data_IF_953546406853
#
_entry.id   IF_953546406853
#
_cell.length_a   1.000
_cell.length_b   1.000
_cell.length_c   1.000
_cell.angle_alpha   90.00
_cell.angle_beta   90.00
_cell.angle_gamma   90.00
#
_symmetry.space_group_name_H-M   'P 1'
#
loop_
_entity.id
_entity.type
_entity.pdbx_description
1 polymer ?
#
# COMPACT_ATOMS: atom_id res chain seq x y z
N UNK A 1 -8.79 -7.97 24.13
CA UNK A 1 -7.58 -8.01 22.84
C UNK A 1 -7.60 -7.45 22.08
N UNK A 2 -6.98 -6.09 21.59
CA UNK A 2 -7.22 -5.16 20.88
C UNK A 2 -7.44 -5.91 19.43
N UNK A 3 -8.22 -5.34 18.84
CA UNK A 3 -8.52 -5.85 17.40
C UNK A 3 -8.17 -4.45 16.34
N UNK A 4 -6.85 -4.01 16.36
CA UNK A 4 -6.40 -3.03 15.68
C UNK A 4 -6.11 -3.55 14.48
N UNK A 5 -6.84 -2.57 13.37
CA UNK A 5 -6.90 -3.28 12.05
C UNK A 5 -5.24 -3.01 11.02
N UNK A 6 -4.57 -4.10 10.64
CA UNK A 6 -3.39 -4.03 9.69
C UNK A 6 -3.43 -3.17 8.74
N UNK A 7 -4.26 -2.40 8.55
CA UNK A 7 -4.47 -1.44 7.14
C UNK A 7 -4.13 0.20 7.89
N UNK A 8 -2.72 0.64 7.00
CA UNK A 8 -2.48 1.60 7.67
C UNK A 8 -3.46 2.87 7.39
N UNK A 9 -4.24 3.41 8.42
CA UNK A 9 -4.80 4.54 7.82
C UNK A 9 -4.27 5.55 7.37
N UNK A 10 -4.50 6.11 5.91
CA UNK A 10 -4.18 7.16 5.15
C UNK A 10 -4.66 8.28 5.53
N UNK A 11 -4.57 9.07 6.93
CA UNK A 11 -4.90 9.64 8.21
C UNK A 11 -4.19 9.75 9.25
N UNK A 12 -2.90 9.56 9.30
CA UNK A 12 -1.99 9.99 9.89
C UNK A 12 -1.91 11.57 9.81
N UNK A 13 -2.70 11.38 11.48
CA UNK A 13 -2.39 13.00 11.67
C UNK A 13 -1.07 13.39 11.70
N UNK A 14 -0.47 13.30 10.62
CA UNK A 14 0.99 13.90 10.61
C UNK A 14 0.38 15.50 11.27
N UNK A 15 1.29 15.80 12.07
CA UNK A 15 1.39 17.10 12.91
C UNK A 15 1.42 18.19 11.79
N UNK A 16 0.43 18.87 11.08
CA UNK A 16 0.05 19.94 10.31
C UNK A 16 1.32 20.29 10.51
N UNK A 17 2.67 20.55 10.02
CA UNK A 17 3.44 21.89 9.27
C UNK A 17 2.38 22.77 8.90
N UNK A 18 2.44 23.84 9.17
CA UNK A 18 1.13 25.24 9.39
C UNK A 18 1.74 25.51 7.97
N UNK A 19 1.50 25.13 6.80
CA UNK A 19 0.98 24.91 5.26
C UNK A 19 0.82 24.05 4.78
N UNK A 20 -0.79 23.53 4.94
CA UNK A 20 -1.51 23.17 3.84
C UNK A 20 -1.44 23.59 2.39
N UNK A 21 -0.12 24.02 1.88
CA UNK A 21 -0.49 24.36 0.33
C UNK A 21 -1.59 23.24 0.22
N UNK A 22 -2.59 23.45 -0.59
CA UNK A 22 -4.36 22.99 -0.65
C UNK A 22 -3.48 22.87 -2.16
N UNK A 23 -2.80 21.68 -1.94
CA UNK A 23 -2.17 21.09 -3.51
C UNK A 23 -3.70 20.58 -4.27
N UNK A 24 -4.05 21.39 -5.16
CA UNK A 24 -5.51 21.20 -5.44
C UNK A 24 -5.06 19.90 -6.98
N UNK A 25 -5.64 19.25 -7.43
CA UNK A 25 -5.36 17.94 -8.69
C UNK A 25 -7.17 17.56 -8.13
N UNK A 26 -7.62 17.50 -9.86
CA UNK A 26 -8.83 17.03 -9.92
C UNK A 26 -8.70 16.20 -10.88
N UNK A 27 -8.38 14.82 -11.01
CA UNK A 27 -8.67 13.34 -10.98
C UNK A 27 -9.74 12.96 -12.46
N UNK A 28 -11.11 13.37 -11.48
CA UNK A 28 -11.91 12.83 -12.34
C UNK A 28 -12.76 14.03 -13.70
N UNK A 29 -12.01 15.40 -13.68
CA UNK A 29 -12.10 16.04 -15.02
C UNK A 29 -10.88 16.20 -15.64
N UNK A 30 -9.41 15.87 -14.85
CA UNK A 30 -8.75 16.33 -15.55
C UNK A 30 -8.09 14.97 -16.77
N UNK A 31 -8.65 13.61 -16.34
CA UNK A 31 -8.51 12.59 -16.83
C UNK A 31 -8.63 12.62 -18.19
N UNK A 32 -9.33 13.46 -18.92
CA UNK A 32 -9.81 13.62 -20.14
C UNK A 32 -8.46 14.10 -20.90
N UNK A 33 -7.59 14.79 -20.55
CA UNK A 33 -6.51 16.20 -20.67
C UNK A 33 -5.18 15.24 -20.62
N UNK A 34 -4.94 14.39 -20.12
CA UNK A 34 -3.84 13.90 -19.51
C UNK A 34 -3.68 12.55 -20.10
N UNK A 35 -2.97 12.87 -21.17
CA UNK A 35 -1.90 11.61 -22.24
C UNK A 35 -0.71 10.87 -21.36
N UNK A 36 -0.91 9.55 -21.69
CA UNK A 36 1.03 9.31 -20.92
C UNK A 36 1.84 10.23 -21.42
N UNK A 37 2.24 11.13 -22.37
CA UNK A 37 2.94 11.69 -22.55
C UNK A 37 3.45 12.53 -21.70
N UNK A 38 2.17 13.24 -21.18
CA UNK A 38 2.27 14.40 -19.95
C UNK A 38 3.04 13.79 -18.89
N UNK A 39 2.87 12.52 -18.28
CA UNK A 39 3.00 11.87 -17.28
C UNK A 39 4.41 11.05 -17.12
N UNK A 40 4.93 11.20 -18.57
CA UNK A 40 6.37 10.89 -18.72
C UNK A 40 7.43 12.20 -18.90
N UNK A 41 6.53 13.52 -19.07
CA UNK A 41 7.11 14.78 -18.70
C UNK A 41 7.25 15.00 -17.51
N UNK A 42 5.89 15.30 -16.72
CA UNK A 42 6.14 15.09 -15.35
C UNK A 42 7.22 14.41 -14.75
N UNK A 43 7.37 13.31 -14.75
CA UNK A 43 8.30 12.07 -14.56
C UNK A 43 9.31 12.51 -14.64
N UNK A 44 10.33 12.78 -16.13
CA UNK A 44 11.36 13.33 -16.38
C UNK A 44 11.74 14.93 -15.64
N UNK A 45 10.84 15.92 -15.51
CA UNK A 45 10.69 16.70 -14.26
C UNK A 45 11.01 16.39 -12.73
N UNK A 46 10.12 15.59 -12.21
CA UNK A 46 10.72 15.12 -11.03
C UNK A 46 12.08 14.41 -11.25
N UNK A 47 12.60 13.93 -11.62
CA UNK A 47 13.78 13.34 -12.04
C UNK A 47 14.77 14.37 -11.96
N UNK A 48 15.00 15.19 -12.90
CA UNK A 48 15.26 16.62 -12.98
C UNK A 48 15.97 16.81 -11.53
N UNK A 49 14.39 17.59 -10.72
CA UNK A 49 14.73 17.71 -9.05
C UNK A 49 15.29 16.72 -8.53
N UNK A 50 14.94 15.82 -8.52
CA UNK A 50 15.43 14.60 -7.80
C UNK A 50 17.18 14.78 -8.09
N UNK A 51 17.53 15.17 -9.00
CA UNK A 51 19.19 15.34 -9.05
C UNK A 51 19.95 16.45 -8.46
N UNK A 52 19.14 17.51 -8.71
CA UNK A 52 19.25 18.66 -7.55
C UNK A 52 18.91 18.74 -6.01
N UNK A 53 17.61 17.76 -5.58
CA UNK A 53 17.88 17.83 -4.28
C UNK A 53 17.98 15.96 -3.95
N UNK A 54 19.07 15.60 -3.44
CA UNK A 54 19.50 14.33 -2.95
C UNK A 54 18.85 14.26 -2.14
N UNK A 55 17.88 13.13 -1.94
CA UNK A 55 16.93 12.94 -0.81
C UNK A 55 18.16 12.63 0.58
N UNK A 56 18.03 13.12 1.70
CA UNK A 56 18.70 12.79 2.75
C UNK A 56 18.68 11.42 3.68
N UNK A 57 19.93 10.85 3.90
CA UNK A 57 19.45 9.74 4.17
C UNK A 57 18.67 9.38 5.44
N UNK A 58 18.12 10.14 6.06
CA UNK A 58 17.05 10.54 7.11
C UNK A 58 15.78 10.33 7.04
N UNK A 59 15.29 10.54 5.61
CA UNK A 59 13.79 10.76 5.32
C UNK A 59 12.95 9.69 6.25
N UNK A 60 13.10 8.91 6.98
CA UNK A 60 12.70 7.86 7.53
C UNK A 60 12.79 8.23 8.78
N UNK A 61 13.50 8.84 9.38
CA UNK A 61 13.62 8.51 11.00
C UNK A 61 12.49 9.07 11.65
N UNK A 62 11.51 9.63 11.31
CA UNK A 62 10.02 9.68 12.06
C UNK A 62 9.93 8.37 11.97
N UNK A 63 9.71 7.28 11.24
CA UNK A 63 8.92 6.36 11.30
C UNK A 63 9.69 4.85 12.09
N UNK A 64 9.06 4.65 13.12
CA UNK A 64 9.99 3.30 14.01
C UNK A 64 10.56 2.54 13.05
N UNK A 65 11.98 2.05 13.66
CA UNK A 65 12.38 0.87 12.80
C UNK A 65 11.99 -0.29 12.90
N UNK A 66 11.58 -1.02 11.62
CA UNK A 66 10.63 -2.29 11.58
C UNK A 66 11.74 -3.37 11.81
N UNK A 67 10.50 -3.86 12.86
CA UNK A 67 11.06 -4.94 13.71
C UNK A 67 11.51 -6.05 13.29
N UNK A 68 12.47 -6.39 12.44
CA UNK A 68 12.36 -7.82 11.23
C UNK A 68 12.58 -8.68 12.38
N UNK A 69 12.94 -9.00 13.23
CA UNK A 69 12.82 -10.34 14.23
C UNK A 69 11.58 -10.64 14.83
N UNK A 70 10.36 -10.14 14.67
CA UNK A 70 9.09 -10.32 15.56
C UNK A 70 8.86 -11.27 14.97
N UNK A 71 9.03 -11.94 14.30
CA UNK A 71 8.34 -13.29 14.01
C UNK A 71 9.63 -14.62 13.89
N UNK A 72 11.14 -14.20 14.49
CA UNK A 72 11.68 -14.89 14.54
C UNK A 72 12.40 -15.72 16.15
N UNK A 73 11.66 -16.99 16.10
CA UNK A 73 11.69 -17.72 17.41
C UNK A 73 12.93 -18.29 17.40
N UNK A 74 13.42 -18.39 19.01
CA UNK A 74 15.28 -18.22 19.55
C UNK A 74 15.58 -19.68 18.62
N UNK A 75 14.83 -20.95 17.98
CA UNK A 75 14.92 -21.91 17.08
C UNK A 75 15.22 -21.66 15.91
N UNK A 76 14.77 -20.51 15.47
CA UNK A 76 15.21 -20.41 13.99
C UNK A 76 16.57 -19.46 14.26
N UNK A 77 16.51 -18.60 15.17
CA UNK A 77 17.55 -17.64 14.65
C UNK A 77 19.18 -18.65 15.14
N UNK A 78 19.07 -19.43 15.76
CA UNK A 78 20.08 -20.55 15.82
C UNK A 78 20.40 -21.11 14.75
N UNK A 79 19.12 -21.65 14.23
CA UNK A 79 19.20 -22.52 12.99
C UNK A 79 19.82 -21.15 11.40
N UNK A 80 19.50 -20.01 11.54
CA UNK A 80 20.29 -19.08 11.37
C UNK A 80 21.81 -18.86 11.32
N UNK A 81 21.96 -19.09 12.08
CA UNK A 81 23.15 -18.64 12.90
C UNK A 81 24.47 -20.38 12.55
N UNK A 82 23.56 -21.27 12.49
CA UNK A 82 24.79 -22.71 12.54
C UNK A 82 24.82 -22.79 10.41
N UNK A 83 23.54 -22.47 10.06
CA UNK A 83 23.70 -21.97 8.77
C UNK A 83 24.83 -21.06 7.61
N UNK A 84 24.99 -20.06 8.33
CA UNK A 84 25.59 -19.12 8.03
C UNK A 84 27.23 -19.25 8.91
N UNK A 85 27.49 -20.18 9.62
CA UNK A 85 28.86 -20.55 10.36
C UNK A 85 29.06 -22.09 9.59
N UNK A 86 28.40 -22.45 8.63
CA UNK A 86 28.52 -24.03 7.99
C UNK A 86 28.20 -24.81 8.72
N UNK A 87 27.84 -24.81 10.15
CA UNK A 87 27.68 -26.10 11.13
C UNK A 87 26.57 -26.96 10.56
N UNK A 88 27.24 -28.28 10.33
CA UNK A 88 26.36 -29.13 9.52
C UNK A 88 25.05 -29.49 11.05
N UNK A 89 23.64 -29.82 10.71
CA UNK A 89 22.68 -29.50 11.60
C UNK A 89 22.70 -31.16 11.53
N UNK A 90 22.62 -31.67 13.09
CA UNK A 90 22.15 -32.79 13.31
C UNK A 90 20.94 -33.47 12.68
N UNK A 91 21.32 -34.48 12.31
CA UNK A 91 20.36 -35.22 11.22
C UNK A 91 19.40 -35.80 12.32
N UNK A 92 17.88 -35.59 12.36
CA UNK A 92 17.17 -36.82 12.42
C UNK A 92 17.31 -38.25 13.03
N UNK A 93 17.45 -38.57 13.86
CA UNK A 93 18.07 -39.68 14.15
C UNK A 93 16.46 -40.79 13.83
N UNK A 94 16.63 -41.21 12.56
CA UNK A 94 15.09 -42.27 12.06
C UNK A 94 15.38 -43.67 12.94
N UNK A 95 16.42 -44.09 12.99
CA UNK A 95 16.83 -45.11 13.73
C UNK A 95 16.41 -45.64 15.23
N UNK A 96 15.52 -45.02 15.93
CA UNK A 96 15.10 -44.69 17.12
C UNK A 96 12.98 -45.35 16.91
N UNK A 97 12.88 -45.15 15.58
CA UNK A 97 11.33 -45.86 14.93
C UNK A 97 11.36 -47.18 14.09
N UNK A 98 12.73 -48.01 14.24
CA UNK A 98 13.23 -48.93 13.32
C UNK A 98 13.49 -49.97 14.90
N UNK A 99 13.08 -51.11 14.49
CA UNK A 99 13.63 -52.11 15.52
C UNK A 99 14.34 -53.01 14.86
N UNK A 100 15.98 -52.94 14.35
CA UNK A 100 16.82 -53.41 13.93
C UNK A 100 16.76 -55.16 14.64
N UNK A 101 16.84 -55.92 13.79
CA UNK A 101 16.82 -57.27 14.25
C UNK A 101 18.23 -57.28 14.31
N UNK A 102 19.11 -57.69 15.88
CA UNK A 102 20.49 -57.78 15.90
C UNK A 102 21.17 -58.88 14.98
N UNK A 103 20.03 -60.12 14.67
CA UNK A 103 20.32 -61.46 13.77
C UNK A 103 20.93 -60.94 12.50
N UNK A 104 21.15 -60.06 11.88
CA UNK A 104 21.62 -60.04 10.79
C UNK A 104 22.80 -58.95 10.64
N UNK A 105 23.95 -58.55 11.62
CA UNK A 105 25.12 -57.81 12.08
C UNK A 105 26.12 -58.92 12.85
N UNK A 106 27.20 -58.54 12.77
CA UNK A 106 28.39 -59.21 13.02
C UNK A 106 28.53 -58.77 14.46
N UNK A 107 27.68 -58.36 15.41
CA UNK A 107 26.97 -57.84 17.01
C UNK A 107 26.56 -58.82 17.27
N UNK A 108 26.07 -60.14 16.70
CA UNK A 108 24.77 -61.04 17.32
C UNK A 108 25.67 -61.52 18.43
N UNK A 109 26.78 -61.92 19.14
CA UNK A 109 27.74 -62.24 20.31
C UNK A 109 28.00 -61.18 21.21
N UNK A 110 27.62 -59.56 21.30
CA UNK A 110 27.50 -58.60 21.68
C UNK A 110 26.43 -58.40 23.06
N UNK A 111 26.47 -58.68 23.73
CA UNK A 111 25.31 -58.61 24.62
C UNK A 111 24.82 -57.02 25.23
N UNK A 112 25.47 -56.30 24.93
CA UNK A 112 25.13 -54.61 24.46
C UNK A 112 24.46 -54.18 23.84
N UNK A 113 24.42 -54.58 22.91
CA UNK A 113 23.90 -54.44 21.49
C UNK A 113 22.78 -54.93 21.59
N UNK A 114 22.52 -56.42 22.21
CA UNK A 114 21.11 -57.14 22.64
C UNK A 114 20.27 -56.31 23.24
N UNK A 115 20.77 -55.49 24.61
CA UNK A 115 20.65 -54.85 25.75
C UNK A 115 19.73 -53.45 24.92
N UNK A 116 20.67 -52.88 24.16
CA UNK A 116 19.98 -51.71 23.31
C UNK A 116 18.99 -51.94 22.65
N UNK A 117 19.05 -52.83 21.97
CA UNK A 117 17.91 -53.53 20.86
C UNK A 117 16.63 -53.80 21.77
N UNK A 118 16.53 -54.26 23.11
CA UNK A 118 15.67 -54.99 23.63
C UNK A 118 14.75 -53.46 24.53
N UNK A 119 15.91 -52.31 24.68
CA UNK A 119 15.31 -51.45 25.53
C UNK A 119 14.14 -50.35 24.31
N UNK A 120 14.73 -50.81 22.89
CA UNK A 120 14.80 -49.35 21.80
C UNK A 120 13.05 -50.23 21.35
N UNK A 121 13.32 -51.60 21.93
CA UNK A 121 11.71 -52.45 21.82
C UNK A 121 10.55 -52.08 22.67
N UNK A 122 11.27 -52.10 24.03
CA UNK A 122 10.20 -51.79 25.20
C UNK A 122 9.46 -49.67 24.80
N UNK A 123 10.71 -48.94 24.44
CA UNK A 123 10.59 -47.87 24.23
C UNK A 123 9.07 -47.50 23.11
N UNK A 124 9.25 -48.28 22.02
CA UNK A 124 8.36 -48.44 20.65
C UNK A 124 7.08 -49.15 21.12
N UNK A 125 7.03 -50.27 22.11
CA UNK A 125 5.96 -50.98 22.31
C UNK A 125 5.41 -50.09 23.42
N UNK A 126 5.87 -49.13 24.09
CA UNK A 126 5.15 -48.10 25.09
C UNK A 126 4.65 -46.97 23.57
N UNK A 127 5.69 -46.51 22.99
CA UNK A 127 4.50 -45.35 21.95
C UNK A 127 3.80 -46.15 21.32
N UNK A 128 3.73 -47.55 20.70
CA UNK A 128 2.16 -47.80 19.41
C UNK A 128 1.19 -47.69 21.01
N UNK A 129 1.40 -48.31 21.94
CA UNK A 129 0.37 -48.06 23.10
C UNK A 129 -0.31 -46.99 23.31
N UNK A 130 0.82 -45.89 23.61
CA UNK A 130 0.08 -44.56 23.67
C UNK A 130 -0.58 -43.82 22.13
N UNK A 131 -0.36 -44.51 21.15
CA UNK A 131 -0.63 -43.88 19.78
C UNK A 131 -2.25 -44.74 19.64
N UNK A 132 -2.50 -45.87 19.65
CA UNK A 132 -3.19 -46.65 19.96
C UNK A 132 -4.36 -45.93 20.97
N UNK A 133 -3.89 -45.29 22.45
CA UNK A 133 -4.95 -44.45 23.45
C UNK A 133 -5.21 -42.91 22.39
N UNK A 134 -4.15 -42.87 22.09
CA UNK A 134 -4.60 -41.58 21.15
C UNK A 134 -4.93 -41.24 20.01
N UNK A 135 -5.31 -42.59 19.34
CA UNK A 135 -6.06 -43.05 18.48
C UNK A 135 -7.71 -43.05 18.80
N UNK A 136 -7.80 -43.48 19.68
CA UNK A 136 -8.99 -44.28 20.75
C UNK A 136 -10.16 -42.73 21.03
N UNK A 137 -9.10 -41.26 21.94
CA UNK A 137 -9.43 -40.57 21.60
C UNK A 137 -9.99 -39.79 20.41
N UNK A 138 -8.84 -40.23 19.94
CA UNK A 138 -9.13 -39.06 18.63
C UNK A 138 -10.66 -39.73 17.62
N UNK A 139 -10.88 -40.85 17.67
CA UNK A 139 -12.04 -41.88 17.10
C UNK A 139 -12.87 -41.42 18.15
N UNK A 140 -13.24 -40.75 19.28
CA UNK A 140 -14.34 -40.28 20.21
C UNK A 140 -14.57 -38.85 19.69
N UNK A 141 -13.62 -38.37 19.86
CA UNK A 141 -13.77 -36.85 20.12
C UNK A 141 -13.26 -35.90 18.91
N UNK A 142 -12.79 -36.76 18.10
CA UNK A 142 -11.96 -35.78 17.04
C UNK A 142 -13.43 -35.23 15.85
N UNK A 143 -13.88 -35.77 15.42
CA UNK A 143 -15.19 -35.57 14.20
C UNK A 143 -15.98 -34.32 15.25
N UNK A 144 -15.93 -34.50 16.58
CA UNK A 144 -17.06 -33.21 17.24
C UNK A 144 -16.23 -31.93 16.99
N UNK A 145 -14.75 -32.20 17.84
CA UNK A 145 -14.17 -31.29 17.73
C UNK A 145 -13.26 -30.27 16.46
N UNK A 146 -13.43 -31.41 14.89
CA UNK A 146 -13.43 -30.56 14.18
C UNK A 146 -14.68 -29.86 13.71
N UNK A 147 -15.61 -30.13 13.70
CA UNK A 147 -16.82 -29.55 13.39
C UNK A 147 -17.02 -28.39 14.45
N UNK A 148 -16.73 -27.72 15.38
CA UNK A 148 -16.96 -27.10 16.24
C UNK A 148 -15.58 -25.71 15.63
N UNK A 149 -14.39 -26.36 15.02
CA UNK A 149 -13.34 -25.95 14.48
C UNK A 149 -13.74 -24.91 13.27
N UNK A 150 -14.53 -25.87 12.53
CA UNK A 150 -15.25 -25.76 10.85
C UNK A 150 -15.81 -24.56 11.44
N UNK A 151 -17.08 -24.18 12.51
CA UNK A 151 -17.56 -23.49 12.99
C UNK A 151 -16.99 -21.86 13.13
N UNK A 152 -16.14 -22.11 14.16
CA UNK A 152 -15.39 -20.99 14.10
C UNK A 152 -14.39 -20.09 13.24
N UNK A 153 -14.38 -21.07 12.31
CA UNK A 153 -13.23 -20.40 11.16
C UNK A 153 -14.25 -19.88 10.23
N UNK A 154 -15.60 -20.49 9.90
CA UNK A 154 -16.52 -20.54 9.25
C UNK A 154 -17.44 -18.94 9.64
N UNK A 155 -17.46 -18.66 11.36
CA UNK A 155 -17.42 -17.54 11.50
C UNK A 155 -16.72 -16.14 11.58
N UNK A 156 -15.17 -16.61 11.69
CA UNK A 156 -14.06 -15.85 11.38
C UNK A 156 -14.26 -15.25 9.67
N UNK A 157 -14.57 -16.40 8.73
CA UNK A 157 -14.90 -15.92 7.67
C UNK A 157 -15.40 -15.26 7.01
N UNK A 158 -16.97 -15.60 7.61
CA UNK A 158 -18.33 -14.56 7.36
C UNK A 158 -17.74 -13.22 8.10
N UNK A 159 -17.24 -12.99 8.59
CA UNK A 159 -16.78 -11.47 9.84
C UNK A 159 -16.07 -10.85 8.74
N UNK A 160 -14.99 -11.22 7.93
CA UNK A 160 -13.80 -10.68 7.38
C UNK A 160 -14.48 -10.29 6.24
N UNK A 161 -15.82 -11.08 5.56
CA UNK A 161 -16.20 -11.04 4.26
C UNK A 161 -17.40 -9.77 4.78
N UNK A 162 -18.19 -9.54 5.31
CA UNK A 162 -19.13 -8.54 5.99
C UNK A 162 -17.86 -7.02 6.26
N UNK A 163 -16.93 -7.22 6.73
CA UNK A 163 -15.64 -5.90 7.28
C UNK A 163 -15.50 -5.53 5.81
N UNK A 164 -15.10 -6.65 4.73
CA UNK A 164 -14.61 -6.22 3.63
C UNK A 164 -15.78 -5.69 2.62
N UNK A 165 -17.06 -5.89 2.91
CA UNK A 165 -18.04 -5.16 2.35
C UNK A 165 -18.18 -3.76 2.89
N UNK A 166 -18.34 -3.94 4.11
CA UNK A 166 -18.35 -2.64 4.62
C UNK A 166 -17.27 -1.67 4.40
N UNK A 167 -16.28 -1.95 3.94
CA UNK A 167 -14.76 -1.26 3.60
C UNK A 167 -15.26 -0.66 1.97
N UNK A 168 -15.51 -1.73 1.11
CA UNK A 168 -15.88 -1.31 -0.13
C UNK A 168 -16.87 -0.01 -0.21
N UNK A 169 -18.05 -0.27 0.53
CA UNK A 169 -18.90 0.66 0.70
C UNK A 169 -19.08 2.76 1.14
N UNK A 170 -17.55 2.20 2.27
CA UNK A 170 -17.34 3.03 2.40
C UNK A 170 -16.50 4.06 1.24
N UNK A 171 -15.48 3.29 0.64
CA UNK A 171 -14.34 3.75 -0.12
C UNK A 171 -15.12 4.14 -1.47
N UNK A 172 -16.74 3.06 -2.05
CA UNK A 172 -17.59 3.84 -2.72
C UNK A 172 -18.14 5.18 -2.66
N UNK A 173 -18.39 5.74 -0.99
CA UNK A 173 -18.92 6.68 -0.58
C UNK A 173 -18.10 7.46 -0.84
N UNK A 174 -17.03 7.65 -0.18
CA UNK A 174 -15.53 8.20 -0.64
C UNK A 174 -15.58 9.49 -1.97
N UNK A 175 -15.65 7.90 -2.93
CA UNK A 175 -15.11 8.45 -4.39
C UNK A 175 -16.56 9.17 -5.08
N UNK A 176 -17.78 8.47 -4.85
CA UNK A 176 -18.78 9.15 -4.90
C UNK A 176 -18.60 10.92 -4.47
N UNK A 177 -18.41 11.25 -3.37
CA UNK A 177 -18.15 12.45 -2.91
C UNK A 177 -17.08 13.55 -3.24
N UNK A 178 -16.13 12.77 -3.62
CA UNK A 178 -15.22 13.24 -4.37
C UNK A 178 -15.47 13.38 -5.78
N UNK A 179 -16.31 12.60 -6.24
CA UNK A 179 -16.35 12.92 -8.03
C UNK A 179 -17.76 14.01 -7.54
N UNK A 180 -18.74 13.81 -7.21
CA UNK A 180 -19.29 14.73 -7.14
C UNK A 180 -18.73 16.27 -6.72
N UNK A 181 -17.71 16.46 -5.46
CA UNK A 181 -17.06 17.29 -5.27
C UNK A 181 -16.67 18.23 -6.51
N UNK A 182 -15.51 17.39 -7.23
CA UNK A 182 -14.73 18.04 -8.30
C UNK A 182 -15.47 18.21 -9.46
N UNK A 183 -16.43 17.26 -9.99
CA UNK A 183 -17.42 17.91 -10.94
C UNK A 183 -18.25 18.98 -10.87
N UNK A 184 -18.47 19.54 -9.45
CA UNK A 184 -19.36 20.81 -9.24
C UNK A 184 -17.92 21.70 -9.47
N UNK A 185 -17.18 22.06 -8.93
CA UNK A 185 -15.85 22.68 -9.12
C UNK A 185 -14.99 22.95 -10.98
N UNK A 186 -15.43 22.06 -11.52
CA UNK A 186 -15.23 21.77 -13.35
C UNK A 186 -16.42 22.84 -13.82
N UNK A 187 -17.75 22.42 -13.05
CA UNK A 187 -18.59 23.29 -14.18
C UNK A 187 -18.22 24.76 -13.45
N UNK A 188 -17.82 25.39 -12.23
CA UNK A 188 -17.38 26.79 -11.94
C UNK A 188 -16.50 27.16 -12.63
N UNK A 189 -15.27 26.29 -13.21
CA UNK A 189 -13.93 26.45 -13.32
C UNK A 189 -13.71 26.81 -14.70
N UNK A 190 -15.13 25.95 -16.01
CA UNK A 190 -15.32 26.22 -17.07
C UNK A 190 -15.99 27.72 -17.36
N UNK A 191 -17.90 27.62 -16.54
CA UNK A 191 -17.72 29.13 -16.01
C UNK A 191 -17.28 30.23 -15.84
N UNK A 192 -16.26 29.82 -15.08
CA UNK A 192 -14.70 31.06 -14.99
C UNK A 192 -14.26 31.07 -16.57
N UNK A 193 -13.56 29.94 -16.65
CA UNK A 193 -13.22 30.13 -17.92
C UNK A 193 -13.78 31.19 -18.92
N UNK A 194 -14.81 30.65 -19.32
CA UNK A 194 -15.78 30.96 -20.46
C UNK A 194 -16.17 32.49 -20.51
N UNK A 195 -15.96 33.01 -18.87
CA UNK A 195 -15.85 34.65 -18.26
C UNK A 195 -14.62 35.33 -19.10
N UNK A 196 -13.74 34.78 -18.34
CA UNK A 196 -12.40 35.36 -18.68
C UNK A 196 -11.97 35.63 -20.22
N UNK A 197 -12.30 34.47 -20.70
CA UNK A 197 -11.97 34.57 -22.51
C UNK A 197 -12.93 35.45 -22.96
N UNK A 198 -14.28 35.37 -22.56
CA UNK A 198 -15.56 37.14 -22.98
C UNK A 198 -14.73 38.25 -22.58
N UNK A 199 -14.50 38.60 -21.00
CA UNK A 199 -13.65 39.37 -21.13
C UNK A 199 -12.64 40.50 -21.38
N UNK A 200 -11.86 39.25 -21.91
CA UNK A 200 -10.21 39.88 -22.62
C UNK A 200 -11.17 40.02 -24.21
N UNK A 201 -11.90 39.32 -24.62
CA UNK A 201 -12.03 39.34 -26.12
C UNK A 201 -13.00 40.85 -26.22
N UNK A 202 -13.88 40.78 -24.70
CA UNK A 202 -14.83 42.66 -24.47
C UNK A 202 -13.55 43.39 -24.73
N UNK A 203 -12.60 43.51 -23.62
CA UNK A 203 -11.58 44.20 -23.58
C UNK A 203 -10.88 45.05 -24.72
N UNK A 204 -10.29 43.60 -25.14
CA UNK A 204 -9.78 44.05 -27.14
C UNK A 204 -10.32 44.36 -28.08
N UNK A 205 -11.66 44.07 -27.84
CA UNK A 205 -12.45 44.89 -28.98
C UNK A 205 -12.99 46.23 -28.33
N UNK A 206 -12.94 46.66 -27.50
CA UNK A 206 -13.03 48.14 -26.59
C UNK A 206 -11.72 49.03 -27.40
N UNK A 207 -10.25 48.43 -26.90
CA UNK A 207 -8.97 48.72 -27.31
C UNK A 207 -9.29 49.26 -28.95
N UNK A 208 -9.72 48.30 -29.68
CA UNK A 208 -9.83 48.22 -31.10
C UNK A 208 -10.96 49.61 -31.51
N UNK A 209 -12.27 50.25 -30.79
CA UNK A 209 -12.78 50.55 -30.86
C UNK A 209 -12.49 51.91 -30.66
N UNK A 210 -11.60 51.84 -29.44
CA UNK A 210 -11.11 53.16 -29.09
C UNK A 210 -9.93 53.89 -29.64
N UNK A 211 -9.45 52.95 -30.40
CA UNK A 211 -8.78 53.44 -31.47
C UNK A 211 -9.16 53.69 -32.74
N UNK A 212 -9.84 53.02 -33.46
CA UNK A 212 -11.15 53.36 -34.35
C UNK A 212 -11.67 54.62 -34.18
N UNK A 213 -12.08 55.16 -33.02
CA UNK A 213 -12.58 56.50 -32.59
C UNK A 213 -11.85 57.67 -32.48
N UNK A 214 -10.41 57.33 -32.08
CA UNK A 214 -9.28 58.34 -31.45
C UNK A 214 -9.15 58.81 -33.56
N UNK A 215 -8.95 57.65 -34.27
CA UNK A 215 -8.72 57.87 -35.53
C UNK A 215 -9.56 58.37 -36.41
N UNK A 216 -10.96 58.88 -36.06
CA UNK A 216 -11.98 59.22 -36.01
C UNK A 216 -11.63 61.24 -36.18
N UNK A 217 -11.46 60.82 -34.44
CA UNK A 217 -11.34 62.59 -33.75
C UNK A 217 -10.32 63.31 -34.93
N UNK A 218 -9.20 62.54 -34.77
CA UNK A 218 -8.53 62.79 -35.56
C UNK A 218 -8.55 63.70 -36.86
N UNK A 219 -9.00 62.37 -37.72
CA UNK A 219 -9.49 62.91 -39.14
C UNK A 219 -10.69 64.51 -39.25
N UNK A 220 -11.51 64.26 -38.31
CA UNK A 220 -11.99 65.33 -38.20
C UNK A 220 -11.39 66.81 -37.33
N UNK A 221 -10.61 66.13 -36.21
CA UNK A 221 -9.46 67.54 -35.81
C UNK A 221 -8.88 68.16 -37.26
N UNK A 222 -8.30 67.83 -37.90
CA UNK A 222 -7.85 67.77 -39.34
C UNK A 222 -8.45 69.17 -39.55
N UNK A 223 -9.79 68.47 -40.34
CA UNK A 223 -10.98 69.12 -41.25
C UNK A 223 -11.34 70.56 -40.63
N UNK A 224 -11.26 70.29 -38.96
CA UNK A 224 -11.57 72.13 -38.43
C UNK A 224 -10.91 72.84 -38.33
N UNK A 225 -9.40 71.90 -38.62
CA UNK A 225 -7.76 72.95 -38.25
C UNK A 225 -7.96 72.99 -36.42
N UNK A 226 -8.79 72.02 -35.64
CA UNK A 226 -8.30 72.47 -34.01
C UNK A 226 -7.51 71.39 -33.90
N UNK A 227 -6.53 71.71 -32.79
CA UNK A 227 -6.26 70.55 -32.13
C UNK A 227 -7.09 69.35 -31.45
N UNK A 228 -6.65 68.31 -31.65
CA UNK A 228 -7.19 66.76 -31.41
C UNK A 228 -7.28 66.92 -29.88
N UNK A 229 -6.14 67.26 -29.27
CA UNK A 229 -6.30 67.02 -27.57
C UNK A 229 -6.18 65.44 -27.07
N UNK A 230 -5.89 64.90 -28.00
CA UNK A 230 -5.41 63.25 -27.47
C UNK A 230 -4.02 63.26 -27.33
N UNK A 231 -3.62 62.91 -25.72
CA UNK A 231 -2.33 62.58 -25.36
C UNK A 231 -1.50 61.48 -26.14
N UNK A 232 -0.46 61.82 -26.55
CA UNK A 232 0.42 61.07 -27.70
C UNK A 232 1.23 59.73 -27.02
N UNK A 233 1.08 59.67 -25.64
CA UNK A 233 2.40 58.86 -24.95
C UNK A 233 1.76 57.99 -23.98
N UNK A 234 0.96 57.25 -24.59
CA UNK A 234 0.46 55.97 -23.88
C UNK A 234 1.07 54.81 -25.26
N UNK A 235 2.54 54.20 -25.20
CA UNK A 235 2.77 53.39 -25.42
C UNK A 235 2.73 52.04 -24.78
#
# INVERSE_FOLDING_TARGET
>A
MSNQPLALPSTSKLKSSTNDDILDALPYIDDVNYTEAHRQLALQLIQAEMRNFPPTKNYLRHLPEPKYEKFLTPRILEQHNNIAENKDVEKLDLARYEVPSPANTAKSSDKRAWQSAINNCKSQLQNQYLRKINLEIMEEFGPEAYLRMNKVLQSIAEKDESNMMQLRSQLYEINARRKRTQLAAGEKLTELGQNWVHLITKNAGLEVAIMDMEKDIRTRAKKLRVDPGIDQDKK
#
